data_IF_278545998779
#
_entry.id   IF_278545998779
#
_cell.length_a   1.000
_cell.length_b   1.000
_cell.length_c   1.000
_cell.angle_alpha   90.00
_cell.angle_beta   90.00
_cell.angle_gamma   90.00
#
_symmetry.space_group_name_H-M   'P 1'
#
loop_
_entity.id
_entity.type
_entity.pdbx_description
1 polymer ?
#
# COMPACT_ATOMS: atom_id res chain seq x y z
N UNK A 1 -23.67 34.94 46.71
CA UNK A 1 -24.14 34.29 45.86
C UNK A 1 -23.27 33.50 45.02
N UNK A 2 -23.10 32.39 44.89
CA UNK A 2 -21.83 31.67 44.28
C UNK A 2 -22.25 31.29 43.01
N UNK A 3 -21.84 31.75 41.63
CA UNK A 3 -22.62 30.96 40.18
C UNK A 3 -21.35 30.05 40.04
N UNK A 4 -21.25 28.63 40.31
CA UNK A 4 -20.74 27.38 39.39
C UNK A 4 -20.75 27.60 38.45
N UNK A 5 -19.70 27.90 37.75
CA UNK A 5 -19.77 27.24 36.24
C UNK A 5 -19.06 26.07 35.87
N UNK A 6 -20.10 25.41 35.30
CA UNK A 6 -19.73 23.83 35.14
C UNK A 6 -19.04 24.03 33.88
N UNK A 7 -17.94 23.86 33.34
CA UNK A 7 -17.11 23.77 32.81
C UNK A 7 -17.74 22.13 32.13
N UNK A 8 -18.56 22.12 31.02
CA UNK A 8 -18.62 21.06 30.77
C UNK A 8 -17.50 20.44 29.50
N UNK A 9 -16.56 19.80 29.87
CA UNK A 9 -15.38 19.44 28.87
C UNK A 9 -16.04 18.35 28.02
N UNK A 10 -16.53 18.22 26.46
CA UNK A 10 -17.19 17.71 25.71
C UNK A 10 -15.77 17.09 25.25
N UNK A 11 -15.17 15.98 25.30
CA UNK A 11 -14.08 15.06 24.62
C UNK A 11 -15.08 14.62 23.60
N UNK A 12 -14.77 15.45 22.33
CA UNK A 12 -15.06 15.24 20.85
C UNK A 12 -14.05 14.02 20.85
N UNK A 13 -14.50 12.60 20.56
CA UNK A 13 -14.31 11.53 20.13
C UNK A 13 -14.05 11.52 19.24
N UNK A 14 -13.57 12.01 17.75
CA UNK A 14 -13.78 11.47 16.70
C UNK A 14 -13.50 9.98 16.26
N UNK A 15 -14.11 9.46 15.88
CA UNK A 15 -14.27 8.15 15.91
C UNK A 15 -13.48 8.11 14.27
N UNK A 16 -12.09 8.07 14.26
CA UNK A 16 -12.02 8.12 12.90
C UNK A 16 -11.23 6.48 12.41
N UNK A 17 -12.79 6.12 11.59
CA UNK A 17 -12.63 4.61 11.34
C UNK A 17 -11.79 4.61 9.86
N UNK A 18 -11.90 3.13 9.21
CA UNK A 18 -12.33 2.84 8.04
C UNK A 18 -11.73 4.05 6.97
N UNK A 19 -11.85 5.02 7.09
CA UNK A 19 -11.23 6.41 6.01
C UNK A 19 -9.49 6.15 5.87
N UNK A 20 -9.25 6.24 7.40
CA UNK A 20 -8.04 6.33 7.49
C UNK A 20 -6.72 5.33 7.17
N UNK A 21 -7.63 3.78 7.21
CA UNK A 21 -7.02 3.16 6.74
C UNK A 21 -6.72 2.58 5.04
N UNK A 22 -7.79 3.59 4.65
CA UNK A 22 -7.40 3.13 2.82
C UNK A 22 -6.36 4.05 2.61
N UNK A 23 -6.70 5.26 3.10
CA UNK A 23 -5.36 6.85 2.99
C UNK A 23 -4.39 6.11 3.58
N UNK A 24 -4.34 5.22 4.30
CA UNK A 24 -2.49 4.58 4.84
C UNK A 24 -2.37 3.62 3.67
N UNK A 25 -3.35 2.73 3.58
CA UNK A 25 -2.58 1.56 2.22
C UNK A 25 -2.28 2.33 1.27
N UNK A 26 -3.00 2.93 0.35
CA UNK A 26 -2.71 3.79 -0.87
C UNK A 26 -1.32 4.30 -0.46
N UNK A 27 -1.29 5.24 0.43
CA UNK A 27 -0.02 6.17 1.37
C UNK A 27 1.63 4.88 1.00
N UNK A 28 0.90 3.70 1.73
CA UNK A 28 2.18 2.76 1.73
C UNK A 28 2.54 2.41 0.25
N UNK A 29 1.75 1.94 -0.55
CA UNK A 29 2.14 1.45 -1.79
C UNK A 29 2.89 2.87 -2.53
N UNK A 30 2.41 3.91 -2.57
CA UNK A 30 2.41 5.29 -3.07
C UNK A 30 4.39 5.53 -2.65
N UNK A 31 4.35 5.42 -1.34
CA UNK A 31 5.83 5.75 -0.66
C UNK A 31 6.61 4.83 -1.10
N UNK A 32 6.11 3.30 -1.39
CA UNK A 32 7.01 2.12 -2.07
C UNK A 32 7.35 2.67 -3.23
N UNK A 33 6.75 3.01 -4.42
CA UNK A 33 6.69 3.32 -5.59
C UNK A 33 7.66 4.56 -5.65
N UNK A 34 7.51 5.48 -4.69
CA UNK A 34 8.01 6.78 -4.96
C UNK A 34 9.82 6.40 -4.44
N UNK A 35 10.18 5.34 -3.74
CA UNK A 35 11.40 4.87 -3.53
C UNK A 35 11.88 3.77 -4.22
N UNK A 36 11.23 2.95 -4.95
CA UNK A 36 11.65 2.39 -6.32
C UNK A 36 12.12 3.42 -7.16
N UNK A 37 11.46 4.59 -7.40
CA UNK A 37 12.00 5.22 -8.68
C UNK A 37 13.21 6.15 -8.07
N UNK A 38 13.77 6.15 -7.03
CA UNK A 38 14.75 6.72 -6.85
C UNK A 38 15.86 5.71 -6.08
N UNK A 39 15.68 4.32 -6.59
CA UNK A 39 16.60 3.35 -6.53
C UNK A 39 17.04 3.07 -5.36
N UNK A 40 15.92 3.62 -4.35
CA UNK A 40 16.40 2.92 -2.46
C UNK A 40 15.72 2.13 -2.03
N UNK A 41 16.20 1.05 -2.55
CA UNK A 41 15.48 -0.77 -2.29
C UNK A 41 15.49 -0.79 -0.68
N UNK A 42 16.50 -0.44 0.20
CA UNK A 42 15.82 -0.77 1.53
C UNK A 42 15.03 0.30 2.26
N UNK A 43 14.44 1.44 1.46
CA UNK A 43 13.11 2.01 2.05
C UNK A 43 12.30 1.17 1.63
N UNK A 44 12.03 0.95 -0.02
CA UNK A 44 11.43 0.21 -0.51
C UNK A 44 10.72 -1.14 0.63
N UNK A 45 11.98 -1.58 0.48
CA UNK A 45 12.06 -2.99 1.50
C UNK A 45 11.37 -3.07 2.35
N UNK A 46 11.13 -2.07 3.42
CA UNK A 46 10.80 -1.74 4.44
C UNK A 46 9.38 -2.00 5.11
N UNK A 47 8.87 -1.41 3.84
CA UNK A 47 7.26 -1.15 3.51
C UNK A 47 6.76 -2.70 3.32
N UNK A 48 7.59 -3.94 2.90
CA UNK A 48 7.47 -5.14 3.46
C UNK A 48 6.63 -5.60 4.20
N UNK A 49 6.55 -7.04 4.85
CA UNK A 49 5.90 -7.95 5.95
C UNK A 49 7.41 -8.09 6.20
N UNK A 50 7.40 -8.64 7.62
CA UNK A 50 8.82 -9.02 8.18
C UNK A 50 8.66 -10.87 7.32
N UNK A 51 7.71 -11.61 7.23
CA UNK A 51 7.66 -12.43 6.53
C UNK A 51 7.93 -12.26 5.03
N UNK A 52 7.51 -11.80 3.90
CA UNK A 52 8.11 -11.43 3.03
C UNK A 52 10.10 -11.25 2.56
N UNK A 53 10.12 -10.15 3.77
CA UNK A 53 11.41 -9.32 3.88
C UNK A 53 12.15 -10.85 4.30
N UNK A 54 12.27 -11.54 5.09
CA UNK A 54 12.84 -12.83 5.05
C UNK A 54 13.15 -13.92 3.89
N UNK A 55 11.85 -13.91 3.32
CA UNK A 55 11.63 -14.93 2.08
C UNK A 55 13.17 -14.26 1.12
N UNK A 56 13.14 -12.81 0.80
CA UNK A 56 14.00 -12.25 -0.41
C UNK A 56 15.37 -12.53 0.69
N UNK A 57 15.52 -11.87 1.72
CA UNK A 57 16.44 -11.87 2.63
C UNK A 57 17.49 -10.72 2.88
N UNK A 58 17.42 -9.75 1.67
CA UNK A 58 18.13 -8.74 1.66
C UNK A 58 17.01 -7.70 0.68
N UNK A 59 17.39 -5.98 0.87
CA UNK A 59 16.86 -5.44 0.09
C UNK A 59 17.28 -5.26 -1.40
N UNK A 60 18.90 -5.77 -1.56
CA UNK A 60 19.25 -6.28 -3.23
C UNK A 60 18.59 -7.60 -3.76
N UNK A 61 18.15 -8.51 -3.32
CA UNK A 61 18.05 -9.20 -4.05
C UNK A 61 16.15 -8.75 -3.73
N UNK A 62 15.53 -8.17 -3.10
CA UNK A 62 14.14 -7.78 -3.54
C UNK A 62 13.83 -6.82 -4.55
N UNK A 63 15.12 -5.64 -4.44
CA UNK A 63 15.20 -5.28 -6.03
C UNK A 63 15.68 -5.54 -7.35
N UNK A 64 16.05 -6.60 -7.05
CA UNK A 64 16.74 -7.03 -8.39
C UNK A 64 15.14 -8.24 -8.92
N UNK A 65 14.39 -8.58 -8.07
CA UNK A 65 13.15 -9.21 -8.26
C UNK A 65 12.21 -8.64 -8.95
N UNK A 66 12.28 -7.05 -8.27
CA UNK A 66 11.32 -6.18 -8.49
C UNK A 66 11.58 -5.40 -10.03
N UNK A 67 12.75 -5.62 -10.44
CA UNK A 67 13.02 -4.88 -11.67
C UNK A 67 12.86 -5.80 -12.67
N UNK A 68 13.41 -7.08 -12.68
CA UNK A 68 12.80 -8.41 -13.47
C UNK A 68 11.64 -8.60 -13.57
N UNK A 69 11.10 -8.73 -12.56
CA UNK A 69 9.50 -9.50 -12.68
C UNK A 69 8.57 -8.32 -12.68
N UNK A 70 9.06 -7.24 -11.86
CA UNK A 70 7.72 -5.95 -11.97
C UNK A 70 8.31 -4.55 -12.64
N UNK A 71 8.77 -4.76 -13.65
CA UNK A 71 9.29 -3.40 -14.26
C UNK A 71 8.33 -2.30 -14.19
N UNK A 72 6.74 -2.84 -14.38
CA UNK A 72 5.78 -1.68 -14.18
C UNK A 72 5.71 -1.00 -12.77
N UNK A 73 5.59 -1.54 -11.78
CA UNK A 73 5.86 -0.94 -10.42
C UNK A 73 7.51 -0.52 -10.42
N UNK A 74 8.43 -0.86 -10.71
CA UNK A 74 9.66 -0.18 -10.68
C UNK A 74 9.85 1.24 -11.38
N UNK A 75 9.35 1.42 -12.73
CA UNK A 75 9.35 2.68 -13.08
C UNK A 75 7.73 2.33 -13.57
N UNK A 76 6.65 2.89 -12.95
CA UNK A 76 5.60 3.49 -13.78
C UNK A 76 5.09 4.54 -14.40
N UNK A 77 4.13 4.72 -15.32
CA UNK A 77 4.04 6.26 -15.61
C UNK A 77 2.64 7.04 -14.83
N UNK A 78 2.30 5.58 -14.52
CA UNK A 78 0.54 5.81 -13.95
C UNK A 78 0.33 4.90 -12.77
N UNK A 79 -0.50 5.43 -11.95
CA UNK A 79 -0.68 4.44 -10.71
C UNK A 79 -2.14 5.21 -10.66
N UNK A 80 -3.18 3.94 -10.68
CA UNK A 80 -4.68 4.25 -10.32
C UNK A 80 -4.89 3.00 -9.52
N UNK A 81 -5.58 3.74 -8.35
CA UNK A 81 -6.06 2.79 -7.37
C UNK A 81 -7.33 2.54 -7.53
N UNK A 82 -7.46 1.07 -7.99
CA UNK A 82 -9.03 0.91 -8.28
C UNK A 82 -9.81 -0.07 -6.65
N UNK A 83 -10.34 -0.47 -6.75
CA UNK A 83 -11.52 -1.07 -5.72
C UNK A 83 -10.20 -1.74 -4.38
N UNK A 84 -10.94 -1.90 -3.04
CA UNK A 84 -9.99 -2.92 -2.32
C UNK A 84 -11.30 -3.70 -1.63
N UNK A 85 -10.80 -5.14 -1.09
CA UNK A 85 -11.92 -6.02 -0.37
C UNK A 85 -11.20 -6.87 0.68
N UNK A 86 -11.94 -7.37 1.60
CA UNK A 86 -11.25 -7.38 2.68
C UNK A 86 -10.53 -9.08 2.58
N UNK A 87 -9.57 -9.37 2.67
CA UNK A 87 -8.85 -10.56 2.99
C UNK A 87 -8.01 -11.13 3.86
N UNK A 88 -8.57 -12.71 4.83
CA UNK A 88 -8.10 -12.80 6.02
C UNK A 88 -8.05 -11.64 6.99
N UNK A 89 -6.79 -11.04 7.58
CA UNK A 89 -6.62 -10.43 8.72
C UNK A 89 -6.17 -9.06 7.99
N UNK A 90 -6.15 -8.61 6.42
CA UNK A 90 -5.64 -7.52 5.62
C UNK A 90 -6.66 -7.11 5.11
N UNK A 91 -6.58 -6.47 3.76
CA UNK A 91 -7.07 -5.94 3.13
C UNK A 91 -6.74 -6.51 1.66
N UNK A 92 -7.06 -6.15 0.58
CA UNK A 92 -6.61 -6.83 -1.02
C UNK A 92 -6.97 -5.39 -1.88
N UNK A 93 -5.78 -4.71 -1.83
CA UNK A 93 -5.69 -3.34 -2.76
C UNK A 93 -5.36 -3.47 -4.37
N UNK A 94 -6.46 -3.50 -5.02
CA UNK A 94 -6.37 -3.60 -6.72
C UNK A 94 -6.08 -2.21 -7.43
N UNK A 95 -4.91 -2.29 -7.88
CA UNK A 95 -4.28 -1.25 -8.77
C UNK A 95 -3.58 -1.40 -9.90
N UNK A 96 -4.49 -0.44 -10.75
CA UNK A 96 -3.98 -0.43 -12.23
C UNK A 96 -2.47 0.67 -12.54
N UNK A 97 -1.42 0.13 -12.97
CA UNK A 97 -0.11 0.70 -13.33
C UNK A 97 -0.01 0.90 -14.82
N UNK A 98 0.06 1.66 -15.23
CA UNK A 98 0.37 1.98 -16.80
C UNK A 98 1.70 2.03 -16.63
N UNK A 99 2.72 1.27 -17.77
CA UNK A 99 4.25 1.43 -17.92
C UNK A 99 4.78 2.35 -19.01
N UNK A 100 5.70 2.72 -19.31
CA UNK A 100 6.07 3.30 -19.52
C UNK A 100 6.16 3.63 -21.25
N UNK A 101 5.77 2.66 -21.95
CA UNK A 101 5.20 1.85 -23.13
C UNK A 101 3.46 2.52 -23.35
N UNK A 102 2.95 3.07 -21.97
CA UNK A 102 0.98 3.09 -22.01
C UNK A 102 0.72 1.95 -21.88
N UNK A 103 1.39 0.62 -21.32
CA UNK A 103 0.18 -0.33 -21.31
C UNK A 103 -0.07 -0.69 -19.69
N UNK A 104 -1.43 -1.11 -19.49
CA UNK A 104 -1.91 -1.51 -18.66
C UNK A 104 -2.08 -2.46 -17.96
N UNK A 105 -1.13 -2.49 -16.34
CA UNK A 105 -1.18 -3.77 -15.74
C UNK A 105 -1.92 -3.62 -14.83
N UNK A 106 -2.71 -4.53 -14.13
CA UNK A 106 -3.42 -4.91 -12.47
C UNK A 106 -2.94 -5.73 -11.90
N UNK A 107 -2.91 -5.20 -10.57
CA UNK A 107 -2.33 -5.83 -9.33
C UNK A 107 -3.16 -6.16 -8.59
N UNK A 108 -2.95 -7.11 -7.61
CA UNK A 108 -3.67 -6.84 -6.01
C UNK A 108 -2.33 -6.96 -5.19
N UNK A 109 -2.63 -5.93 -4.37
CA UNK A 109 -1.87 -5.92 -3.46
C UNK A 109 -2.50 -6.53 -2.02
N UNK A 110 -1.67 -7.08 -1.29
CA UNK A 110 -2.34 -8.11 -0.18
C UNK A 110 -1.49 -6.94 0.93
N UNK A 111 -2.51 -6.13 1.51
CA UNK A 111 -2.11 -5.52 2.77
C UNK A 111 -2.57 -6.22 3.93
N UNK A 112 -0.98 -6.05 4.96
CA UNK A 112 -1.83 -6.55 6.46
C UNK A 112 -1.03 -5.27 7.16
N UNK A 113 -1.87 -5.47 8.48
CA UNK A 113 -1.36 -4.51 9.55
C UNK A 113 -0.47 -4.94 10.83
N UNK A 114 0.61 -4.49 10.64
CA UNK A 114 2.00 -5.10 11.62
C UNK A 114 2.10 -3.84 12.35
N UNK A 115 2.91 -3.71 13.64
CA UNK A 115 2.83 -2.84 14.40
C UNK A 115 2.29 -1.44 14.11
N UNK A 116 1.26 -1.51 14.04
CA UNK A 116 0.10 0.06 13.55
C UNK A 116 0.20 0.24 12.22
N UNK A 117 1.24 -0.17 11.42
CA UNK A 117 1.46 0.60 9.94
C UNK A 117 1.17 -0.85 9.07
N UNK A 118 0.36 -0.63 7.79
CA UNK A 118 0.39 -1.19 6.87
C UNK A 118 1.29 -1.16 5.94
N UNK A 119 1.52 -2.81 5.78
CA UNK A 119 2.44 -3.23 5.23
C UNK A 119 2.30 -4.39 3.95
N UNK A 120 3.20 -4.52 2.64
CA UNK A 120 2.74 -5.15 1.59
C UNK A 120 3.12 -6.67 2.28
N UNK A 121 1.89 -7.83 2.07
CA UNK A 121 2.61 -8.98 2.19
C UNK A 121 2.60 -9.83 1.08
N UNK A 122 2.30 -9.61 -0.20
CA UNK A 122 2.31 -10.16 -1.35
C UNK A 122 1.86 -9.23 -2.32
N UNK A 123 2.05 -9.15 -3.76
CA UNK A 123 1.54 -8.60 -4.57
C UNK A 123 1.49 -9.81 -5.83
N UNK A 124 0.41 -9.56 -6.63
CA UNK A 124 -0.33 -10.84 -7.50
C UNK A 124 -0.79 -9.83 -9.41
N UNK A 125 -0.18 -10.40 -9.94
CA UNK A 125 -0.98 -10.03 -11.45
C UNK A 125 -2.12 -10.36 -11.48
N UNK A 126 -3.07 -9.75 -12.23
CA UNK A 126 -4.60 -9.72 -12.10
C UNK A 126 -4.75 -9.88 -13.80
N UNK A 127 -5.13 -10.91 -14.45
CA UNK A 127 -5.41 -10.78 -15.98
C UNK A 127 -6.50 -9.48 -16.43
N UNK A 128 -5.95 -8.67 -17.44
CA UNK A 128 -6.40 -7.55 -17.85
C UNK A 128 -8.04 -7.64 -18.61
N UNK A 129 -8.60 -9.35 -18.84
CA UNK A 129 -9.95 -9.54 -19.05
C UNK A 129 -10.91 -9.15 -17.62
N UNK A 130 -10.29 -9.43 -16.90
CA UNK A 130 -11.15 -8.88 -15.80
C UNK A 130 -11.86 -7.68 -15.63
N UNK A 131 -11.22 -6.64 -16.02
CA UNK A 131 -11.12 -5.33 -16.34
C UNK A 131 -11.64 -4.63 -17.75
N UNK A 132 -11.76 -5.46 -18.83
CA UNK A 132 -12.15 -5.00 -20.31
C UNK A 132 -13.84 -5.37 -19.77
N UNK A 133 -14.04 -4.16 -20.45
CA UNK A 133 -15.82 -3.64 -21.09
C UNK A 133 -16.41 -4.65 -21.96
#
# INVERSE_FOLDING_TARGET
MWKILTFTFFAFFAAQVSANSNDAIKRTIEDQIAAFKLDDFETAFGFATPFLREKFGSAENFGKMVRNGYPMVWRPSKVIFLGNERYHHGLAQVVQIVDAKGKSHYLRYYMIEFDGSWRIGGVEFLPASDFSV
#
